data_IF_285941077366
#
_entry.id   IF_285941077366
#
_cell.length_a   1.000
_cell.length_b   1.000
_cell.length_c   1.000
_cell.angle_alpha   90.00
_cell.angle_beta   90.00
_cell.angle_gamma   90.00
#
_symmetry.space_group_name_H-M   'P 1'
#
loop_
_entity.id
_entity.type
_entity.pdbx_description
1 polymer ?
#
# COMPACT_ATOMS: atom_id res chain seq x y z
N UNK A 1 28.86 0.99 26.24
CA UNK A 1 28.18 2.01 25.33
C UNK A 1 28.23 2.25 24.01
N UNK A 2 29.00 1.03 23.07
CA UNK A 2 28.83 1.34 21.55
C UNK A 2 28.16 0.44 21.59
N UNK A 3 27.45 -0.58 22.21
CA UNK A 3 25.92 -1.55 21.59
C UNK A 3 24.94 -0.68 21.11
N UNK A 4 24.31 0.69 22.24
CA UNK A 4 23.28 1.08 22.00
C UNK A 4 23.19 1.71 20.39
N UNK A 5 24.64 2.30 19.76
CA UNK A 5 24.46 3.11 19.16
C UNK A 5 24.21 2.34 17.77
N UNK A 6 24.67 1.00 17.27
CA UNK A 6 24.82 0.13 17.09
C UNK A 6 23.42 -0.32 16.30
N UNK A 7 22.70 -0.43 17.68
CA UNK A 7 21.03 -0.39 17.84
C UNK A 7 20.46 0.58 16.86
N UNK A 8 20.53 1.78 17.31
CA UNK A 8 19.52 2.65 16.66
C UNK A 8 20.15 2.95 15.32
N UNK A 9 21.08 2.47 14.62
CA UNK A 9 21.33 2.69 13.13
C UNK A 9 20.45 1.91 12.23
N UNK A 10 20.81 0.65 13.07
CA UNK A 10 19.93 -1.01 12.42
C UNK A 10 18.57 -0.38 12.17
N UNK A 11 17.64 0.51 13.21
CA UNK A 11 15.96 0.78 13.10
C UNK A 11 15.87 1.38 12.21
N UNK A 12 16.90 2.94 12.02
CA UNK A 12 16.82 3.94 10.77
C UNK A 12 16.96 3.16 9.45
N UNK A 13 17.59 2.12 9.02
CA UNK A 13 18.10 1.53 7.91
C UNK A 13 16.55 0.55 7.81
N UNK A 14 16.36 0.09 8.98
CA UNK A 14 14.91 -0.83 8.57
C UNK A 14 13.43 0.39 7.75
N UNK A 15 13.49 1.03 8.64
CA UNK A 15 12.58 2.12 8.09
C UNK A 15 12.46 2.84 6.77
N UNK A 16 13.98 2.69 6.13
CA UNK A 16 13.97 3.20 5.03
C UNK A 16 13.50 2.12 3.97
N UNK A 17 13.82 1.12 3.94
CA UNK A 17 13.54 0.34 3.56
C UNK A 17 12.46 -0.30 3.29
N UNK A 18 11.66 -0.15 4.49
CA UNK A 18 10.06 0.00 4.04
C UNK A 18 9.81 0.91 3.55
N UNK A 19 9.90 2.39 3.86
CA UNK A 19 9.36 3.27 2.80
C UNK A 19 9.14 3.27 0.96
N UNK A 20 10.84 2.53 0.95
CA UNK A 20 11.06 2.56 -0.60
C UNK A 20 10.69 1.17 -0.72
N UNK A 21 9.81 0.14 -0.31
CA UNK A 21 9.20 -1.19 -0.38
C UNK A 21 7.71 -0.49 -0.97
N UNK A 22 7.26 0.36 0.16
CA UNK A 22 5.97 0.34 0.18
C UNK A 22 5.61 2.03 -0.85
N UNK A 23 6.56 2.88 -1.47
CA UNK A 23 6.76 3.36 -2.84
C UNK A 23 6.61 2.78 -4.29
N UNK A 24 7.50 1.49 -3.62
CA UNK A 24 7.33 0.28 -5.41
C UNK A 24 5.55 -0.57 -5.56
N UNK A 25 5.14 -0.64 -3.98
CA UNK A 25 3.54 -0.98 -3.81
C UNK A 25 2.92 -0.40 -3.91
N UNK A 26 2.69 0.88 -4.15
CA UNK A 26 1.81 2.39 -4.51
C UNK A 26 1.39 2.61 -5.46
N UNK A 27 2.19 1.82 -6.46
CA UNK A 27 1.71 2.09 -7.65
C UNK A 27 1.13 0.80 -8.74
N UNK A 28 -0.28 0.84 -8.55
CA UNK A 28 -1.17 1.93 -8.55
C UNK A 28 -1.95 1.70 -7.53
N UNK A 29 -2.23 2.16 -6.60
CA UNK A 29 -2.88 2.52 -5.44
C UNK A 29 -4.65 1.75 -5.29
N UNK A 30 -4.34 0.87 -4.36
CA UNK A 30 -5.56 -0.01 -3.66
C UNK A 30 -6.89 0.49 -4.04
N UNK A 31 -6.71 1.88 -3.95
CA UNK A 31 -7.80 2.61 -3.84
C UNK A 31 -8.68 2.94 -5.10
N UNK A 32 -7.55 2.70 -6.54
CA UNK A 32 -7.99 2.61 -7.88
C UNK A 32 -8.55 1.60 -8.26
N UNK A 33 -7.91 0.39 -7.50
CA UNK A 33 -8.72 -1.16 -8.34
C UNK A 33 -10.05 -1.06 -7.44
N UNK A 34 -9.90 -0.87 -5.99
CA UNK A 34 -11.17 -1.34 -5.39
C UNK A 34 -12.39 -0.19 -6.11
N UNK A 35 -12.10 0.95 -6.54
CA UNK A 35 -12.82 1.66 -7.28
C UNK A 35 -13.30 1.46 -8.68
N UNK A 36 -12.29 0.82 -9.37
CA UNK A 36 -12.53 0.34 -10.34
C UNK A 36 -13.14 -1.02 -10.21
N UNK A 37 -13.65 -2.21 -9.34
CA UNK A 37 -14.55 -2.97 -8.81
C UNK A 37 -15.64 -2.47 -8.25
N UNK A 38 -16.04 -1.43 -7.78
CA UNK A 38 -17.31 -0.64 -7.38
C UNK A 38 -18.24 -0.77 -8.26
N UNK A 39 -17.27 -0.05 -9.43
CA UNK A 39 -18.18 0.55 -10.72
C UNK A 39 -18.40 -0.64 -11.62
N UNK A 40 -17.64 -2.13 -11.80
CA UNK A 40 -18.04 -3.16 -12.35
C UNK A 40 -19.62 -3.65 -11.68
N UNK A 41 -19.67 -3.39 -10.34
CA UNK A 41 -20.72 -4.19 -9.50
C UNK A 41 -21.71 -3.61 -9.77
N UNK A 42 -21.89 -2.21 -9.78
CA UNK A 42 -22.98 -1.45 -9.93
C UNK A 42 -23.71 -1.30 -11.30
N UNK A 43 -23.08 -1.54 -12.36
CA UNK A 43 -23.14 -2.03 -13.35
C UNK A 43 -23.71 -2.96 -13.95
N UNK A 44 -23.68 -3.90 -13.28
CA UNK A 44 -24.12 -5.29 -13.25
C UNK A 44 -25.28 -5.29 -12.51
N UNK A 45 -25.70 -4.88 -11.21
CA UNK A 45 -26.78 -4.50 -10.44
C UNK A 45 -27.90 -3.63 -11.36
N UNK A 46 -27.81 -2.64 -11.65
CA UNK A 46 -28.55 -1.74 -12.84
C UNK A 46 -29.05 -3.16 -14.15
N UNK A 47 -28.40 -3.27 -14.64
CA UNK A 47 -28.42 -4.39 -15.66
C UNK A 47 -29.42 -5.88 -15.37
N UNK A 48 -29.73 -5.66 -14.06
CA UNK A 48 -30.48 -6.66 -13.35
C UNK A 48 -31.69 -6.23 -12.78
N UNK A 49 -31.59 -5.30 -12.61
CA UNK A 49 -32.86 -4.50 -12.01
C UNK A 49 -33.60 -3.71 -13.03
N UNK A 50 -32.76 -3.09 -14.19
CA UNK A 50 -33.84 -2.90 -15.15
C UNK A 50 -34.79 -4.43 -16.56
#
# INVERSE_FOLDING_TARGET
MLKSRLQILNVCCFFLQLEERSLADCRPTIAAHAYKQFCRYENKLHAATG
#
